data_IF_731261754765
#
_entry.id   IF_731261754765
#
_cell.length_a   1.000
_cell.length_b   1.000
_cell.length_c   1.000
_cell.angle_alpha   90.00
_cell.angle_beta   90.00
_cell.angle_gamma   90.00
#
_symmetry.space_group_name_H-M   'P 1'
#
loop_
_entity.id
_entity.type
_entity.pdbx_description
1 polymer ?
#
# COMPACT_ATOMS: atom_id res chain seq x y z
N UNK A 1 -10.92 -4.83 18.59
CA UNK A 1 -9.87 -3.99 18.59
C UNK A 1 -10.66 -2.80 17.13
N UNK A 2 -11.87 -2.41 17.04
CA UNK A 2 -12.58 -1.89 16.42
C UNK A 2 -12.04 -0.29 16.88
N UNK A 3 -11.42 0.14 18.07
CA UNK A 3 -10.62 1.46 18.23
C UNK A 3 -9.49 1.75 17.28
N UNK A 4 -9.00 0.47 17.12
CA UNK A 4 -7.37 0.54 16.33
C UNK A 4 -8.03 0.84 14.73
N UNK A 5 -8.80 0.16 14.25
CA UNK A 5 -8.87 0.20 12.70
C UNK A 5 -9.59 2.15 12.72
N UNK A 6 -10.17 2.68 13.55
CA UNK A 6 -10.53 3.55 13.57
C UNK A 6 -9.32 4.64 13.42
N UNK A 7 -8.40 4.48 14.68
CA UNK A 7 -7.36 5.27 14.71
C UNK A 7 -6.66 5.56 13.58
N UNK A 8 -6.11 3.93 12.85
CA UNK A 8 -5.21 4.06 11.66
C UNK A 8 -6.14 4.24 10.55
N UNK A 9 -6.92 4.75 10.47
CA UNK A 9 -8.01 5.51 9.20
C UNK A 9 -7.68 6.84 9.50
N UNK A 10 -7.91 7.15 10.50
CA UNK A 10 -7.58 9.03 10.96
C UNK A 10 -6.07 9.12 10.40
N UNK A 11 -5.19 8.57 10.76
CA UNK A 11 -3.87 8.47 10.30
C UNK A 11 -2.81 7.92 8.97
N UNK A 12 -3.92 7.58 8.10
CA UNK A 12 -3.73 7.28 6.77
C UNK A 12 -4.13 8.34 5.99
N UNK A 13 -3.53 8.87 4.98
CA UNK A 13 -3.77 10.00 4.26
C UNK A 13 -5.11 10.03 3.31
N UNK A 14 -5.17 8.44 2.99
CA UNK A 14 -6.28 8.25 2.38
C UNK A 14 -7.74 7.49 2.82
N UNK A 15 -7.74 7.93 4.21
CA UNK A 15 -8.94 7.81 5.49
C UNK A 15 -9.27 6.55 5.15
N UNK A 16 -8.73 5.83 5.00
CA UNK A 16 -9.23 3.86 4.91
C UNK A 16 -8.37 2.90 5.21
N UNK A 17 -8.62 2.27 5.38
CA UNK A 17 -7.42 0.59 5.48
C UNK A 17 -7.80 0.60 4.21
N UNK A 18 -6.14 -0.28 3.45
CA UNK A 18 -5.89 -0.92 2.57
C UNK A 18 -6.60 -1.87 2.15
N UNK A 19 -7.22 -2.54 1.14
CA UNK A 19 -7.52 -3.62 0.76
C UNK A 19 -6.43 -4.72 0.67
N UNK A 20 -6.67 -6.08 0.81
CA UNK A 20 -5.31 -6.86 0.17
C UNK A 20 -5.45 -7.25 -1.04
N UNK A 21 -6.46 -6.83 -1.59
CA UNK A 21 -6.07 -6.84 -3.28
C UNK A 21 -5.45 -5.95 -4.06
N UNK A 22 -4.89 -4.37 -2.62
CA UNK A 22 -3.96 -3.60 -3.14
C UNK A 22 -2.56 -3.71 -3.52
N UNK A 23 -2.24 -4.63 -2.38
CA UNK A 23 -0.74 -4.99 -1.85
C UNK A 23 -1.00 -6.27 -3.35
N UNK A 24 -1.81 -6.82 -3.78
CA UNK A 24 -1.58 -8.01 -4.56
C UNK A 24 -1.27 -7.57 -5.72
N UNK A 25 -2.61 -6.02 -6.34
CA UNK A 25 -2.50 -5.96 -7.62
C UNK A 25 -0.58 -5.02 -7.84
N UNK A 26 -0.29 -4.30 -6.67
CA UNK A 26 1.31 -4.11 -6.41
C UNK A 26 2.30 -5.09 -7.44
N UNK A 27 1.91 -6.62 -6.34
CA UNK A 27 2.90 -7.19 -6.56
C UNK A 27 2.90 -7.85 -7.82
N UNK A 28 1.37 -8.04 -8.31
CA UNK A 28 1.21 -8.63 -9.74
C UNK A 28 2.09 -7.28 -11.18
N UNK A 29 1.89 -6.09 -10.78
CA UNK A 29 2.31 -5.39 -11.32
C UNK A 29 4.07 -5.62 -11.11
N UNK A 30 4.59 -5.42 -9.99
CA UNK A 30 5.86 -5.95 -10.23
C UNK A 30 6.46 -7.00 -10.67
N UNK A 31 5.60 -8.24 -10.81
CA UNK A 31 6.11 -9.65 -11.70
C UNK A 31 5.85 -8.88 -12.86
N UNK A 32 5.13 -8.19 -13.76
CA UNK A 32 4.56 -8.26 -15.05
C UNK A 32 6.24 -7.34 -16.21
N UNK A 33 5.76 -7.63 -16.90
CA UNK A 33 6.86 -6.80 -18.06
C UNK A 33 6.75 -5.78 -17.63
N UNK A 34 5.83 -4.61 -17.26
CA UNK A 34 5.85 -3.31 -17.19
C UNK A 34 7.10 -2.98 -15.81
N UNK A 35 7.18 -3.59 -15.23
CA UNK A 35 8.30 -3.96 -14.20
C UNK A 35 9.52 -4.49 -14.27
N UNK A 36 10.12 -4.23 -15.88
CA UNK A 36 11.19 -5.01 -16.42
C UNK A 36 12.38 -4.19 -15.70
N UNK A 37 12.36 -2.95 -15.40
CA UNK A 37 13.41 -2.06 -15.51
C UNK A 37 13.33 -1.78 -13.75
N UNK A 38 12.52 -2.40 -12.88
CA UNK A 38 12.09 -1.94 -11.29
C UNK A 38 12.81 -3.18 -10.75
N UNK A 39 14.01 -2.32 -9.77
CA UNK A 39 14.51 -3.49 -9.16
C UNK A 39 15.53 -3.23 -8.07
N UNK A 40 15.34 -3.28 -6.88
CA UNK A 40 16.53 -2.90 -5.87
C UNK A 40 15.62 -1.88 -4.85
N UNK A 41 14.43 -1.67 -5.11
CA UNK A 41 13.89 -0.81 -4.57
C UNK A 41 12.49 -1.37 -3.65
N UNK A 42 12.24 -0.56 -2.47
CA UNK A 42 10.83 -0.88 -1.73
C UNK A 42 9.64 0.05 -2.66
N UNK A 43 8.98 -0.99 -2.63
CA UNK A 43 7.28 -0.76 -3.27
C UNK A 43 6.41 -0.36 -1.98
N UNK A 44 6.31 0.78 -1.62
CA UNK A 44 5.46 1.09 0.10
C UNK A 44 3.77 1.01 -1.16
N UNK A 45 3.53 0.43 -0.31
CA UNK A 45 1.45 0.20 -0.77
C UNK A 45 0.92 0.40 0.61
N UNK A 46 0.54 1.60 1.50
CA UNK A 46 0.11 1.73 2.45
C UNK A 46 -0.56 3.18 2.30
N UNK A 47 -1.08 3.50 1.38
CA UNK A 47 -2.29 4.91 1.45
C UNK A 47 -1.34 5.91 1.54
N UNK A 48 0.02 6.03 1.67
CA UNK A 48 0.84 7.18 1.78
C UNK A 48 1.07 7.50 3.36
N UNK A 49 1.13 6.65 3.82
CA UNK A 49 1.26 6.87 5.62
C UNK A 49 2.92 6.84 5.80
N UNK A 50 3.66 6.28 5.13
CA UNK A 50 4.89 6.95 5.23
C UNK A 50 5.69 7.74 4.53
N UNK A 51 5.09 8.67 3.76
CA UNK A 51 5.44 9.61 3.03
C UNK A 51 4.57 10.80 3.39
N UNK A 52 3.93 10.92 4.41
CA UNK A 52 3.06 12.47 4.71
C UNK A 52 4.23 13.07 5.71
#
# INVERSE_FOLDING_TARGET
>A
FPQFVEATKRLNPMRRLGEPEEVAQAVLWLCSDAASFTNGAALTVDGGFTAQ
#
